data_IF_352324305988
#
_entry.id   IF_352324305988
#
_cell.length_a   1.000
_cell.length_b   1.000
_cell.length_c   1.000
_cell.angle_alpha   90.00
_cell.angle_beta   90.00
_cell.angle_gamma   90.00
#
_symmetry.space_group_name_H-M   'P 1'
#
loop_
_entity.id
_entity.type
_entity.pdbx_description
1 polymer ?
#
# COMPACT_ATOMS: atom_id res chain seq x y z
N UNK A 1 -6.61 -1.16 11.00
CA UNK A 1 -7.58 -1.40 9.81
C UNK A 1 -7.81 -3.34 9.11
N UNK A 2 -8.24 -4.16 9.65
CA UNK A 2 -7.88 -5.64 9.96
C UNK A 2 -7.45 -5.76 8.00
N UNK A 3 -6.40 -5.64 7.37
CA UNK A 3 -6.09 -5.55 5.89
C UNK A 3 -5.64 -7.30 5.57
N UNK A 4 -6.24 -8.48 6.59
CA UNK A 4 -6.22 -9.73 6.24
C UNK A 4 -6.49 -10.27 4.72
N UNK A 5 -7.59 -9.89 4.47
CA UNK A 5 -8.69 -9.99 3.09
C UNK A 5 -9.36 -8.57 3.35
N UNK A 6 -9.07 -7.60 2.24
CA UNK A 6 -9.77 -6.68 2.61
C UNK A 6 -10.77 -6.44 0.51
N UNK A 7 -12.00 -6.41 0.37
CA UNK A 7 -12.84 -5.94 -0.33
C UNK A 7 -12.35 -4.54 -0.94
N UNK A 8 -12.68 -4.34 -2.43
CA UNK A 8 -12.20 -2.74 -2.70
C UNK A 8 -13.44 -2.11 -2.31
N UNK A 9 -15.11 -2.71 -1.53
CA UNK A 9 -15.91 -2.17 -0.61
C UNK A 9 -15.20 -1.31 0.88
N UNK A 10 -13.81 -1.47 1.26
CA UNK A 10 -13.35 -0.72 2.75
C UNK A 10 -12.88 0.47 1.47
N UNK A 11 -12.48 0.72 0.38
CA UNK A 11 -11.87 1.82 -0.34
C UNK A 11 -13.05 2.47 -1.55
N UNK A 12 -14.00 1.90 -1.81
CA UNK A 12 -14.70 2.21 -2.52
C UNK A 12 -15.94 2.15 -1.94
N UNK A 13 -16.85 3.49 -1.82
CA UNK A 13 -18.03 3.61 -1.18
C UNK A 13 -19.10 3.97 -2.53
N UNK A 14 -20.37 3.69 -2.16
CA UNK A 14 -21.20 4.03 -3.75
C UNK A 14 -20.90 5.90 -3.81
N UNK A 15 -20.98 6.57 -2.39
CA UNK A 15 -20.92 8.01 -3.08
C UNK A 15 -19.42 8.06 -3.84
N UNK A 16 -18.41 7.50 -3.70
CA UNK A 16 -17.75 7.34 -5.30
C UNK A 16 -17.51 7.07 -6.86
N UNK A 17 -18.57 6.37 -6.90
CA UNK A 17 -19.38 6.17 -7.97
C UNK A 17 -19.91 6.78 -8.98
N UNK A 18 -19.38 7.38 -10.36
CA UNK A 18 -19.95 8.51 -11.08
C UNK A 18 -20.61 7.00 -12.18
N UNK A 19 -21.83 6.79 -12.39
CA UNK A 19 -22.65 5.58 -13.04
C UNK A 19 -22.43 5.98 -14.50
N UNK A 20 -22.21 7.50 -14.76
CA UNK A 20 -22.45 8.01 -16.15
C UNK A 20 -21.83 9.52 -16.21
N UNK A 21 -20.22 9.24 -16.78
CA UNK A 21 -19.93 10.35 -16.72
C UNK A 21 -20.42 11.42 -18.15
N UNK A 22 -20.10 12.95 -17.46
CA UNK A 22 -20.30 13.38 -18.24
C UNK A 22 -19.49 14.23 -19.41
N UNK A 23 -18.27 13.83 -19.39
CA UNK A 23 -17.08 14.36 -19.55
C UNK A 23 -16.68 13.31 -21.01
N UNK A 24 -15.85 14.01 -21.74
CA UNK A 24 -15.91 14.09 -23.32
C UNK A 24 -14.48 13.61 -23.59
N UNK A 25 -13.53 13.91 -23.00
CA UNK A 25 -12.22 13.80 -22.87
C UNK A 25 -11.60 12.87 -21.71
N UNK A 26 -10.44 12.91 -21.79
CA UNK A 26 -9.31 12.31 -20.98
C UNK A 26 -9.52 13.02 -19.42
N UNK A 27 -9.20 14.39 -19.90
CA UNK A 27 -8.61 15.18 -18.43
C UNK A 27 -10.28 15.60 -17.70
N UNK A 28 -11.29 15.77 -18.67
CA UNK A 28 -12.96 16.18 -17.94
C UNK A 28 -12.81 14.76 -17.11
N UNK A 29 -12.76 13.97 -17.30
CA UNK A 29 -12.73 12.48 -17.28
C UNK A 29 -12.21 12.70 -15.53
N UNK A 30 -11.23 12.79 -15.42
CA UNK A 30 -10.08 12.55 -14.12
C UNK A 30 -10.38 13.86 -13.32
N UNK A 31 -10.98 14.84 -14.14
CA UNK A 31 -11.63 16.08 -13.17
C UNK A 31 -13.07 15.57 -12.54
N UNK A 32 -14.01 15.21 -13.39
CA UNK A 32 -15.14 14.67 -12.59
C UNK A 32 -14.70 14.03 -11.38
N UNK A 33 -14.65 12.84 -11.22
CA UNK A 33 -13.47 11.95 -10.57
C UNK A 33 -13.28 12.63 -9.57
N UNK A 34 -12.12 14.04 -9.25
CA UNK A 34 -11.61 14.24 -8.63
C UNK A 34 -12.79 14.93 -7.74
N UNK A 35 -13.90 16.02 -8.13
CA UNK A 35 -14.80 16.59 -7.45
C UNK A 35 -15.37 15.08 -6.77
N UNK A 36 -15.47 14.30 -7.41
CA UNK A 36 -16.63 13.06 -6.58
C UNK A 36 -15.42 12.89 -5.00
N UNK A 37 -14.11 12.95 -5.36
CA UNK A 37 -13.24 12.76 -4.38
C UNK A 37 -13.74 14.00 -2.90
N UNK A 38 -13.58 15.02 -3.22
CA UNK A 38 -13.42 16.16 -3.09
C UNK A 38 -14.63 15.91 -2.41
N UNK A 39 -15.78 16.01 -2.73
CA UNK A 39 -17.34 15.88 -2.19
C UNK A 39 -17.60 15.01 -1.38
N UNK A 40 -16.57 13.61 -0.75
CA UNK A 40 -16.09 12.85 -0.15
C UNK A 40 -15.26 13.30 1.24
N UNK A 41 -14.78 14.68 1.20
CA UNK A 41 -13.03 14.77 1.75
C UNK A 41 -12.50 13.73 1.99
N UNK A 42 -12.46 13.05 0.71
CA UNK A 42 -11.46 12.10 0.70
C UNK A 42 -9.77 12.94 0.06
N UNK A 43 -9.61 14.00 -0.58
CA UNK A 43 -8.66 15.00 -0.78
C UNK A 43 -9.10 16.18 -0.35
N UNK A 44 -7.83 16.98 -0.22
CA UNK A 44 -8.14 18.32 0.17
C UNK A 44 -7.85 19.44 -0.86
N UNK A 45 -6.74 18.79 -1.95
CA UNK A 45 -5.90 19.81 -3.26
C UNK A 45 -6.51 19.25 -4.26
N UNK A 46 -7.37 19.53 -5.13
CA UNK A 46 -7.94 19.07 -6.26
C UNK A 46 -6.81 19.59 -7.25
N UNK A 47 -6.60 20.74 -7.36
CA UNK A 47 -5.49 21.09 -8.42
C UNK A 47 -4.22 20.51 -8.95
N UNK A 48 -3.49 20.22 -7.13
CA UNK A 48 -2.13 19.71 -7.09
C UNK A 48 -1.98 17.78 -7.27
N UNK A 49 -3.74 17.41 -7.16
CA UNK A 49 -4.13 16.21 -7.21
C UNK A 49 -4.29 15.52 -8.66
N UNK A 50 -4.90 16.44 -9.84
CA UNK A 50 -4.99 16.60 -11.12
C UNK A 50 -3.63 16.59 -12.03
N UNK A 51 -2.82 17.53 -11.43
CA UNK A 51 -1.11 17.71 -12.08
C UNK A 51 -0.83 16.77 -11.93
N UNK A 52 -0.35 16.01 -10.66
CA UNK A 52 -0.01 15.00 -10.77
C UNK A 52 -0.24 13.97 -11.58
N UNK A 53 -1.69 13.24 -11.57
CA UNK A 53 -2.30 12.21 -12.50
C UNK A 53 -2.35 12.69 -13.63
N UNK A 54 -2.02 14.07 -14.66
CA UNK A 54 -1.60 14.06 -15.79
C UNK A 54 -0.33 13.92 -16.14
N UNK A 55 0.47 14.20 -15.22
CA UNK A 55 1.95 14.21 -15.14
C UNK A 55 2.44 12.82 -15.33
N UNK A 56 1.84 11.96 -14.92
CA UNK A 56 1.76 10.93 -14.84
C UNK A 56 1.31 9.70 -15.95
N UNK A 57 0.48 10.42 -16.48
CA UNK A 57 -0.51 10.05 -17.54
C UNK A 57 0.34 10.44 -18.76
N UNK A 58 0.75 11.61 -19.01
CA UNK A 58 1.86 11.93 -20.09
C UNK A 58 3.04 11.12 -20.08
N UNK A 59 3.35 10.56 -19.35
CA UNK A 59 4.34 9.92 -19.91
C UNK A 59 4.01 8.86 -20.42
N UNK A 60 2.78 7.52 -19.94
CA UNK A 60 2.89 6.57 -20.52
C UNK A 60 1.24 6.36 -20.39
N UNK A 61 -0.02 6.32 -21.10
CA UNK A 61 -1.38 5.89 -21.14
C UNK A 61 -1.72 4.83 -19.93
N UNK A 62 -1.95 5.02 -18.99
CA UNK A 62 -2.98 4.49 -17.84
C UNK A 62 -4.02 3.42 -17.99
N UNK A 63 -4.46 3.57 -19.41
CA UNK A 63 -5.44 2.56 -19.65
C UNK A 63 -4.41 1.00 -20.26
N UNK A 64 -5.42 0.06 -19.70
CA UNK A 64 -4.93 -1.55 -19.47
C UNK A 64 -5.63 -2.06 -20.65
N UNK A 65 -6.14 -1.74 -21.60
CA UNK A 65 -6.77 -1.52 -22.62
C UNK A 65 -8.23 -2.78 -22.10
N UNK A 66 -9.02 -3.26 -23.30
CA UNK A 66 -10.29 -3.63 -22.85
C UNK A 66 -11.33 -2.41 -22.51
N UNK A 67 -11.01 -1.39 -22.53
CA UNK A 67 -12.28 -0.71 -22.39
C UNK A 67 -12.18 -0.22 -20.75
N UNK A 68 -10.97 -0.24 -20.20
CA UNK A 68 -10.31 -0.19 -19.03
C UNK A 68 -8.95 1.13 -18.37
N UNK A 69 -9.27 2.00 -18.22
CA UNK A 69 -7.89 2.42 -17.23
C UNK A 69 -8.29 3.36 -15.86
N UNK A 70 -6.74 3.29 -15.28
CA UNK A 70 -6.51 3.15 -14.02
C UNK A 70 -5.90 4.51 -14.04
N UNK A 71 -6.01 5.65 -13.87
CA UNK A 71 -5.48 7.08 -13.61
C UNK A 71 -4.85 6.66 -11.93
N UNK A 72 -4.32 7.46 -11.99
CA UNK A 72 -3.20 7.04 -10.67
C UNK A 72 -2.08 8.35 -10.06
N UNK A 73 -2.34 8.50 -9.28
CA UNK A 73 -1.26 9.14 -8.17
C UNK A 73 -0.90 9.44 -6.98
N UNK A 74 0.47 9.46 -6.81
CA UNK A 74 1.13 9.98 -5.31
C UNK A 74 1.11 10.54 -5.25
N UNK A 75 0.11 11.09 -3.82
CA UNK A 75 -0.34 12.65 -3.42
C UNK A 75 -0.64 12.15 -1.81
N UNK A 76 -0.03 13.54 -1.01
CA UNK A 76 -0.25 13.36 0.80
C UNK A 76 -1.88 14.09 0.72
N UNK A 77 -2.52 12.27 1.07
CA UNK A 77 -4.28 12.68 1.19
C UNK A 77 -4.57 12.63 2.73
N UNK A 78 -5.06 13.01 3.42
CA UNK A 78 -5.78 12.62 4.78
C UNK A 78 -6.02 11.55 5.24
N UNK A 79 -6.44 10.71 3.86
CA UNK A 79 -6.94 9.02 3.89
C UNK A 79 -5.42 8.60 3.18
N UNK A 80 -5.45 6.94 3.79
CA UNK A 80 -4.34 6.19 3.28
C UNK A 80 -4.15 6.16 1.73
N UNK A 81 -5.89 6.31 1.65
CA UNK A 81 -6.15 5.77 -0.21
C UNK A 81 -7.36 6.48 -0.54
N UNK A 82 -7.75 7.05 -1.53
CA UNK A 82 -9.13 7.86 -2.15
C UNK A 82 -9.16 7.06 -3.56
N UNK A 83 -10.46 6.48 -3.93
CA UNK A 83 -10.29 5.69 -4.95
C UNK A 83 -12.02 6.11 -5.87
N UNK A 84 -11.83 6.86 -7.05
CA UNK A 84 -13.03 7.05 -7.33
C UNK A 84 -13.60 6.28 -8.53
N UNK A 85 -14.33 5.74 -9.15
CA UNK A 85 -14.66 5.33 -10.46
C UNK A 85 -15.78 5.55 -11.25
N UNK A 86 -15.69 6.16 -12.29
CA UNK A 86 -16.55 6.71 -13.53
C UNK A 86 -16.54 5.60 -14.57
N UNK A 87 -18.25 5.35 -14.94
CA UNK A 87 -18.60 4.74 -16.45
C UNK A 87 -18.70 5.96 -17.40
N UNK A 88 -17.94 5.71 -18.58
CA UNK A 88 -18.69 6.16 -19.65
C UNK A 88 -19.44 5.80 -21.05
N UNK A 89 -20.50 5.49 -21.16
CA UNK A 89 -21.55 4.90 -21.98
C UNK A 89 -20.85 5.17 -23.26
N UNK A 90 -20.13 6.04 -23.76
CA UNK A 90 -20.02 6.70 -25.62
C UNK A 90 -18.40 6.14 -25.67
N UNK A 91 -17.73 5.62 -24.31
CA UNK A 91 -16.03 5.49 -24.17
C UNK A 91 -15.46 7.12 -24.37
N UNK A 92 -13.92 6.93 -23.83
CA UNK A 92 -13.43 8.32 -24.11
C UNK A 92 -11.84 7.72 -24.70
N UNK A 93 -11.08 8.33 -25.07
CA UNK A 93 -9.31 8.09 -26.23
C UNK A 93 -8.96 8.87 -24.64
N UNK A 94 -8.61 7.53 -24.43
CA UNK A 94 -7.29 7.54 -22.94
C UNK A 94 -6.12 6.84 -23.92
N UNK A 95 -6.23 7.21 -25.17
CA UNK A 95 -4.88 6.47 -26.02
C UNK A 95 -4.35 4.95 -25.42
N UNK A 96 -5.30 3.82 -25.13
CA UNK A 96 -5.46 2.78 -25.23
C UNK A 96 -4.27 1.53 -25.84
N UNK A 97 -3.55 0.90 -25.68
CA UNK A 97 -2.28 0.23 -26.39
C UNK A 97 -3.55 -0.50 -27.29
N UNK A 98 -4.36 -1.30 -27.01
CA UNK A 98 -5.36 -2.04 -28.36
C UNK A 98 -6.27 -0.54 -28.73
N UNK A 99 -5.78 0.37 -29.41
CA UNK A 99 -6.07 1.07 -29.44
C UNK A 99 -8.26 1.76 -29.32
N UNK A 100 -8.71 1.07 -28.50
CA UNK A 100 -10.25 0.52 -27.90
C UNK A 100 -10.51 2.38 -26.96
N UNK A 101 -11.95 2.81 -26.76
CA UNK A 101 -11.89 3.62 -26.14
C UNK A 101 -12.33 3.04 -24.81
N UNK A 102 -12.05 3.64 -23.85
CA UNK A 102 -12.18 3.61 -22.38
C UNK A 102 -13.50 3.87 -21.59
N UNK A 103 -14.18 2.90 -21.21
CA UNK A 103 -15.47 2.62 -20.66
C UNK A 103 -15.55 2.66 -19.12
N UNK A 104 -14.66 2.29 -18.27
CA UNK A 104 -14.55 2.35 -17.02
C UNK A 104 -13.41 2.73 -16.92
N UNK A 105 -13.27 3.87 -15.74
CA UNK A 105 -11.93 4.79 -15.23
C UNK A 105 -11.80 4.57 -13.65
N UNK A 106 -10.71 3.71 -12.99
CA UNK A 106 -10.94 3.75 -11.99
C UNK A 106 -9.76 4.54 -11.05
N UNK A 107 -9.92 5.79 -10.82
CA UNK A 107 -8.88 6.58 -10.42
C UNK A 107 -8.53 6.48 -9.02
N UNK A 108 -7.75 6.04 -8.99
CA UNK A 108 -6.55 6.02 -7.42
C UNK A 108 -5.64 6.95 -7.23
N UNK A 109 -6.13 7.23 -5.97
CA UNK A 109 -4.93 8.64 -5.15
C UNK A 109 -4.32 8.00 -3.88
N UNK A 110 -3.16 7.94 -3.30
CA UNK A 110 -2.78 7.43 -2.21
C UNK A 110 -1.26 8.16 -1.67
N UNK A 111 -1.91 8.28 -0.03
CA UNK A 111 -0.64 8.93 0.27
C UNK A 111 0.72 7.59 0.50
N UNK A 112 1.76 8.84 0.14
CA UNK A 112 3.06 8.26 0.22
C UNK A 112 3.50 7.03 0.92
N UNK A 113 3.25 7.38 2.37
CA UNK A 113 3.87 6.83 3.61
C UNK A 113 3.22 5.18 3.55
N UNK A 114 2.57 4.63 3.15
CA UNK A 114 2.60 3.17 2.51
C UNK A 114 3.21 2.44 1.61
N UNK A 115 4.65 2.42 1.55
CA UNK A 115 4.92 1.83 0.60
C UNK A 115 4.40 0.32 0.14
N UNK A 116 4.43 0.16 -1.67
CA UNK A 116 3.58 -0.77 -2.37
C UNK A 116 1.98 -0.76 -1.74
N UNK A 117 1.14 0.13 -1.53
CA UNK A 117 -0.10 0.09 -1.33
C UNK A 117 -0.65 -0.03 -2.47
N UNK A 118 -0.36 0.79 -3.26
CA UNK A 118 -0.80 0.46 -4.64
C UNK A 118 -0.70 -0.44 -5.35
N UNK A 119 0.72 -0.88 -5.64
CA UNK A 119 0.95 -2.29 -6.24
C UNK A 119 0.26 -3.28 -5.67
N UNK A 120 -0.08 -3.93 -4.29
CA UNK A 120 -1.07 -4.48 -3.55
C UNK A 120 -2.68 -4.10 -4.67
N UNK A 121 -2.93 -3.16 -4.50
CA UNK A 121 -4.65 -2.49 -5.08
C UNK A 121 -4.78 -2.92 -6.60
N UNK A 122 -3.38 -2.34 -7.09
CA UNK A 122 -3.66 -2.53 -8.69
C UNK A 122 -3.44 -4.27 -8.88
N UNK A 123 -2.87 -4.84 -8.62
CA UNK A 123 -2.27 -6.67 -8.60
C UNK A 123 -4.01 -7.38 -8.52
N UNK A 124 -4.94 -6.35 -7.43
CA UNK A 124 -6.43 -7.17 -7.35
C UNK A 124 -6.91 -6.89 -8.08
N UNK A 125 -6.89 -5.17 -8.58
CA UNK A 125 -7.31 -4.91 -9.95
C UNK A 125 -7.27 -5.56 -10.67
N UNK A 126 -6.26 -6.12 -11.47
CA UNK A 126 -5.55 -6.40 -12.65
C UNK A 126 -6.01 -8.42 -12.80
N UNK A 127 -6.14 -8.72 -11.62
CA UNK A 127 -6.81 -10.45 -11.17
C UNK A 127 -7.91 -10.24 -12.04
N UNK A 128 -8.95 -9.36 -11.37
CA UNK A 128 -9.96 -9.40 -11.74
C UNK A 128 -10.55 -8.94 -13.35
N UNK A 129 -9.81 -8.02 -13.48
CA UNK A 129 -10.44 -7.26 -14.67
C UNK A 129 -9.77 -7.92 -16.14
N UNK A 130 -8.91 -8.76 -15.64
CA UNK A 130 -8.27 -9.90 -16.69
C UNK A 130 -9.25 -10.69 -17.48
N UNK A 131 -9.96 -10.95 -16.42
CA UNK A 131 -11.27 -12.42 -16.85
C UNK A 131 -12.35 -10.99 -17.63
N UNK A 132 -12.56 -11.49 -18.60
CA UNK A 132 -13.61 -11.03 -19.31
C UNK A 132 -15.26 -11.32 -19.06
N UNK A 133 -15.65 -12.43 -18.45
CA UNK A 133 -17.13 -12.52 -17.56
C UNK A 133 -17.13 -10.97 -16.53
N UNK A 134 -15.90 -10.80 -16.07
CA UNK A 134 -15.71 -9.82 -15.25
C UNK A 134 -16.13 -8.67 -15.63
N UNK A 135 -15.26 -8.20 -16.82
CA UNK A 135 -15.58 -7.21 -17.51
C UNK A 135 -16.66 -6.68 -18.22
N UNK A 136 -17.81 -7.84 -18.75
CA UNK A 136 -18.74 -7.82 -19.17
C UNK A 136 -19.88 -7.83 -17.82
N UNK A 137 -19.60 -7.60 -16.81
CA UNK A 137 -20.66 -7.88 -15.66
C UNK A 137 -20.69 -6.25 -15.23
N UNK A 138 -19.31 -5.61 -15.02
CA UNK A 138 -18.66 -3.94 -15.04
C UNK A 138 -19.91 -3.18 -16.23
N UNK A 139 -19.57 -3.05 -17.07
CA UNK A 139 -20.49 -2.96 -18.69
C UNK A 139 -21.85 -2.84 -18.76
N UNK A 140 -22.37 -4.61 -18.28
CA UNK A 140 -23.61 -4.66 -18.20
C UNK A 140 -23.88 -4.17 -16.61
N UNK A 141 -23.91 -3.90 -15.83
CA UNK A 141 -24.68 -3.09 -15.16
C UNK A 141 -25.43 -2.21 -15.22
N UNK A 142 -26.78 -1.87 -15.15
CA UNK A 142 -27.19 -1.50 -15.00
C UNK A 142 -28.05 -0.22 -14.40
N UNK A 143 -27.36 -0.01 -13.19
CA UNK A 143 -27.81 1.22 -12.13
C UNK A 143 -25.87 1.13 -11.29
N UNK A 144 -25.83 2.19 -10.63
CA UNK A 144 -24.87 2.47 -9.84
C UNK A 144 -24.87 1.52 -9.01
N UNK A 145 -25.82 0.15 -7.76
CA UNK A 145 -25.78 -0.14 -7.06
C UNK A 145 -25.11 -1.47 -7.46
N UNK A 146 -25.48 -2.06 -8.86
CA UNK A 146 -25.12 -3.27 -9.40
C UNK A 146 -23.67 -2.87 -9.88
N UNK A 147 -23.00 -2.10 -10.25
CA UNK A 147 -21.93 -1.93 -10.39
C UNK A 147 -20.61 -1.74 -9.17
N UNK A 148 -21.60 -1.22 -8.25
CA UNK A 148 -20.91 -1.19 -6.67
C UNK A 148 -20.81 -2.30 -6.42
N UNK A 149 -21.80 -3.21 -6.32
CA UNK A 149 -21.98 -4.64 -6.27
C UNK A 149 -20.23 -5.55 -6.66
N UNK A 150 -20.20 -5.67 -8.09
CA UNK A 150 -19.88 -6.19 -8.93
C UNK A 150 -17.85 -5.99 -8.83
N UNK A 151 -17.78 -4.30 -8.64
CA UNK A 151 -16.64 -3.96 -8.13
C UNK A 151 -16.42 -4.17 -6.60
N UNK A 152 -16.93 -4.25 -5.72
CA UNK A 152 -17.12 -5.02 -4.29
C UNK A 152 -16.40 -6.25 -4.29
N UNK A 153 -16.63 -7.16 -5.36
CA UNK A 153 -16.11 -8.23 -5.54
C UNK A 153 -14.59 -8.63 -5.30
N UNK A 154 -14.02 -7.39 -6.09
CA UNK A 154 -12.36 -7.40 -6.31
C UNK A 154 -12.07 -7.70 -4.54
N UNK A 155 -11.41 -8.41 -4.82
CA UNK A 155 -10.39 -8.98 -3.48
C UNK A 155 -8.92 -8.51 -3.75
N UNK A 156 -8.77 -7.55 -2.42
CA UNK A 156 -6.91 -7.55 -1.88
C UNK A 156 -6.56 -8.33 -1.07
N UNK A 157 -5.17 -8.65 -1.45
CA UNK A 157 -4.25 -9.46 -0.62
C UNK A 157 -3.21 -8.13 -0.32
N UNK A 158 -3.47 -7.65 1.15
CA UNK A 158 -2.49 -7.15 1.96
C UNK A 158 -1.82 -8.04 2.49
N UNK A 159 -0.18 -7.92 2.71
CA UNK A 159 0.53 -8.67 3.24
C UNK A 159 0.09 -8.22 5.42
N UNK A 160 0.29 -8.48 6.09
CA UNK A 160 -0.25 -8.84 7.61
C UNK A 160 -0.09 -7.39 8.27
N UNK A 161 -0.55 -6.57 8.81
CA UNK A 161 -0.41 -5.29 9.22
C UNK A 161 0.81 -5.09 10.13
N UNK A 162 1.45 -6.67 10.35
CA UNK A 162 3.15 -6.46 10.57
C UNK A 162 4.24 -6.56 9.58
N UNK A 163 3.75 -5.77 8.27
CA UNK A 163 4.23 -5.66 7.00
C UNK A 163 3.75 -4.77 6.32
N UNK A 164 3.62 -3.39 6.91
CA UNK A 164 4.38 -2.17 6.16
C UNK A 164 5.69 -2.23 6.27
N UNK A 165 6.44 -3.26 5.64
CA UNK A 165 7.97 -3.41 5.31
C UNK A 165 8.21 -2.76 4.54
N UNK A 166 8.94 -1.53 5.67
CA UNK A 166 9.87 -0.48 5.32
C UNK A 166 10.89 -1.18 4.46
N UNK A 167 11.17 -1.23 3.00
CA UNK A 167 12.18 -1.91 2.11
C UNK A 167 13.18 -1.70 2.54
N UNK A 168 14.12 -0.72 3.12
CA UNK A 168 14.98 -0.93 4.08
C UNK A 168 15.16 -2.39 5.30
N UNK A 169 13.77 -2.41 5.98
CA UNK A 169 13.82 -3.92 6.71
C UNK A 169 13.71 -5.16 5.96
N UNK A 170 13.37 -5.11 4.90
CA UNK A 170 13.48 -6.05 3.89
C UNK A 170 15.34 -6.56 3.41
N UNK A 171 15.51 -5.27 3.01
CA UNK A 171 17.36 -5.58 2.62
C UNK A 171 17.71 -6.16 3.62
N UNK A 172 17.33 -5.58 4.72
CA UNK A 172 18.13 -5.82 6.22
C UNK A 172 17.83 -7.65 6.26
N UNK A 173 16.78 -7.86 6.39
CA UNK A 173 16.20 -9.63 6.63
C UNK A 173 16.71 -10.52 5.40
N UNK A 174 16.54 -9.27 4.42
CA UNK A 174 17.43 -10.60 2.68
C UNK A 174 18.97 -10.50 3.68
N UNK A 175 19.90 -9.91 3.93
CA UNK A 175 21.30 -9.87 4.26
C UNK A 175 21.44 -11.21 5.41
N UNK A 176 20.50 -10.53 6.64
CA UNK A 176 20.41 -11.89 7.78
C UNK A 176 20.34 -12.96 7.00
N UNK A 177 19.60 -13.22 6.05
CA UNK A 177 19.17 -15.03 5.76
C UNK A 177 19.85 -15.22 4.40
N UNK A 178 20.87 -14.56 4.17
CA UNK A 178 21.77 -14.67 3.20
C UNK A 178 23.19 -14.96 4.08
N UNK A 179 23.87 -14.18 4.97
CA UNK A 179 24.38 -14.42 6.16
C UNK A 179 24.40 -15.83 7.12
N UNK A 180 23.23 -16.24 7.08
CA UNK A 180 23.15 -17.62 7.40
C UNK A 180 22.80 -18.83 6.70
N UNK A 181 22.21 -18.60 5.38
CA UNK A 181 22.58 -19.48 4.24
C UNK A 181 24.59 -20.29 4.35
N UNK A 182 25.12 -19.11 4.33
CA UNK A 182 26.69 -19.17 4.32
C UNK A 182 26.70 -20.07 5.51
N UNK A 183 26.27 -20.30 6.15
CA UNK A 183 26.51 -20.90 7.94
C UNK A 183 25.71 -22.26 7.94
N UNK A 184 25.20 -22.30 6.96
CA UNK A 184 23.50 -23.22 7.52
C UNK A 184 24.09 -24.72 7.05
N UNK A 185 23.66 -25.51 8.39
CA UNK A 185 23.35 -27.28 7.70
C UNK A 185 22.29 -27.53 6.69
N UNK A 186 22.93 -28.64 6.10
CA UNK A 186 21.69 -28.87 5.09
C UNK A 186 20.24 -29.43 4.91
N UNK A 187 20.11 -29.99 6.03
CA UNK A 187 18.59 -29.45 6.52
C UNK A 187 17.62 -28.00 6.89
N UNK A 188 18.33 -26.89 7.15
CA UNK A 188 17.48 -25.48 7.23
C UNK A 188 17.94 -24.93 6.02
N UNK A 189 18.70 -25.60 5.43
CA UNK A 189 18.98 -24.63 3.48
C UNK A 189 18.00 -24.48 2.76
N UNK A 190 16.52 -25.37 2.56
CA UNK A 190 15.47 -25.75 1.26
C UNK A 190 14.77 -24.57 2.23
N UNK A 191 14.53 -24.59 3.45
CA UNK A 191 13.53 -23.25 4.18
C UNK A 191 14.06 -21.83 4.21
N UNK A 192 15.60 -21.64 4.51
CA UNK A 192 15.93 -20.43 4.20
C UNK A 192 16.09 -20.21 2.62
N UNK A 193 16.56 -20.68 1.82
CA UNK A 193 16.41 -20.81 0.39
C UNK A 193 14.73 -20.06 -0.01
N UNK A 194 13.90 -20.81 0.60
CA UNK A 194 12.23 -20.92 -0.04
C UNK A 194 12.44 -19.07 0.80
N UNK A 195 12.06 -19.01 1.92
CA UNK A 195 12.59 -17.16 2.54
C UNK A 195 13.16 -16.24 1.79
N UNK A 196 13.81 -16.91 1.50
CA UNK A 196 15.21 -16.03 0.62
C UNK A 196 14.69 -15.36 -0.52
N UNK A 197 13.99 -16.14 -1.41
CA UNK A 197 13.25 -16.20 -2.71
C UNK A 197 11.98 -15.70 -2.64
N UNK A 198 11.27 -15.59 -1.62
CA UNK A 198 9.99 -14.94 -1.49
C UNK A 198 10.64 -13.47 -0.96
N UNK A 199 11.39 -13.10 0.02
CA UNK A 199 12.00 -11.17 0.26
C UNK A 199 12.25 -10.61 -1.06
N UNK A 200 13.00 -11.82 -2.07
CA UNK A 200 13.23 -11.42 -3.09
C UNK A 200 12.49 -10.78 -4.21
N UNK A 201 11.30 -11.08 -4.49
CA UNK A 201 10.57 -11.36 -4.87
C UNK A 201 9.23 -9.90 -4.65
N UNK A 202 9.50 -9.33 -3.69
CA UNK A 202 9.36 -8.45 -2.84
C UNK A 202 10.38 -7.17 -3.30
N UNK A 203 10.98 -7.49 -4.15
CA UNK A 203 12.42 -5.91 -4.00
C UNK A 203 12.63 -5.98 -5.86
N UNK A 204 12.48 -4.36 -5.69
CA UNK A 204 13.01 -3.96 -7.06
C UNK A 204 13.97 -4.66 -7.77
N UNK A 205 14.34 -4.90 -9.18
CA UNK A 205 15.96 -5.72 -9.55
C UNK A 205 16.74 -4.85 -9.81
N UNK A 206 16.61 -3.13 -9.66
CA UNK A 206 17.69 -2.68 -9.92
C UNK A 206 18.38 -2.61 -8.02
N UNK A 207 17.36 -2.75 -7.00
CA UNK A 207 17.95 -2.89 -5.47
C UNK A 207 18.66 -4.45 -5.96
N UNK A 208 18.29 -5.75 -6.03
CA UNK A 208 18.86 -6.40 -5.81
C UNK A 208 20.26 -6.53 -6.53
N UNK A 209 20.12 -6.20 -7.94
CA UNK A 209 21.21 -5.78 -8.41
C UNK A 209 22.02 -5.14 -7.67
N UNK A 210 21.90 -4.36 -6.53
CA UNK A 210 22.90 -3.50 -5.76
C UNK A 210 23.36 -4.67 -4.99
N UNK A 211 22.46 -4.66 -4.14
CA UNK A 211 21.89 -5.41 -3.19
C UNK A 211 23.24 -7.09 -3.32
N UNK A 212 23.10 -7.54 -4.44
CA UNK A 212 24.11 -9.01 -4.80
C UNK A 212 25.69 -8.34 -5.02
N UNK A 213 25.74 -7.06 -5.37
CA UNK A 213 26.98 -6.42 -5.61
C UNK A 213 27.89 -6.74 -4.42
N UNK A 214 26.70 -5.76 -3.32
CA UNK A 214 27.57 -5.19 -1.87
C UNK A 214 27.74 -6.87 -1.60
N UNK A 215 26.63 -7.56 -1.14
CA UNK A 215 27.00 -8.91 -0.60
C UNK A 215 28.21 -9.54 -1.05
N UNK A 216 27.72 -9.89 -2.67
CA UNK A 216 29.38 -10.44 -3.26
C UNK A 216 31.03 -9.78 -2.59
N UNK A 217 30.78 -8.36 -3.00
CA UNK A 217 32.22 -8.18 -2.95
C UNK A 217 32.62 -7.74 -1.16
N UNK A 218 31.75 -7.47 0.11
CA UNK A 218 31.55 -7.10 1.34
C UNK A 218 31.23 -8.05 2.16
N UNK A 219 30.15 -8.54 1.95
CA UNK A 219 29.63 -9.92 2.59
C UNK A 219 28.93 -9.33 3.19
N UNK A 220 28.06 -8.01 3.24
CA UNK A 220 26.69 -7.53 3.77
C UNK A 220 26.82 -6.14 2.85
N UNK A 221 25.38 -5.46 2.55
CA UNK A 221 24.66 -4.70 1.95
C UNK A 221 24.01 -3.65 2.62
N UNK A 222 23.47 -3.74 3.97
CA UNK A 222 23.03 -2.93 4.49
C UNK A 222 23.39 -2.10 6.07
N UNK A 223 23.67 -1.49 6.23
CA UNK A 223 24.11 -0.12 7.33
C UNK A 223 23.63 0.08 8.03
N UNK A 224 23.35 -0.03 9.59
CA UNK A 224 22.87 0.89 10.86
C UNK A 224 23.66 2.20 10.66
N UNK A 225 22.63 3.33 10.83
CA UNK A 225 22.86 4.62 11.51
C UNK A 225 22.44 4.71 12.73
N UNK A 226 23.65 5.21 13.39
CA UNK A 226 23.42 5.54 14.98
C UNK A 226 23.87 6.64 15.29
N UNK A 227 23.53 8.14 15.59
CA UNK A 227 23.60 9.43 16.09
C UNK A 227 24.29 9.80 14.87
N UNK A 228 23.54 9.31 13.89
CA UNK A 228 24.32 10.59 12.56
C UNK A 228 25.73 9.74 11.92
N UNK A 229 25.77 8.71 12.21
CA UNK A 229 27.16 7.83 11.99
C UNK A 229 26.86 6.58 11.20
N UNK A 230 27.20 6.56 10.11
CA UNK A 230 27.05 4.94 9.31
C UNK A 230 28.15 3.95 9.87
N UNK A 231 27.40 2.89 10.81
CA UNK A 231 28.16 1.86 11.32
C UNK A 231 28.66 0.90 10.14
N UNK A 232 28.68 1.23 9.19
CA UNK A 232 29.54 -0.11 8.10
C UNK A 232 31.00 0.86 7.67
N UNK A 233 30.98 2.38 7.34
CA UNK A 233 32.00 2.98 7.15
C UNK A 233 32.29 3.96 8.14
N UNK A 234 32.08 4.26 9.26
CA UNK A 234 31.97 5.50 10.50
C UNK A 234 32.32 6.40 10.21
N UNK A 235 31.48 6.87 8.77
CA UNK A 235 31.46 8.55 8.13
C UNK A 235 30.38 9.17 8.76
N UNK A 236 30.35 10.51 8.89
CA UNK A 236 29.25 11.13 9.47
C UNK A 236 27.92 11.22 7.98
N UNK A 237 26.78 10.27 8.84
CA UNK A 237 25.34 11.03 7.40
C UNK A 237 25.36 12.48 7.42
N UNK A 238 24.67 13.16 6.70
CA UNK A 238 24.27 14.51 6.44
C UNK A 238 23.21 14.61 8.01
N UNK A 239 22.85 15.52 8.22
CA UNK A 239 21.68 15.93 9.35
C UNK A 239 20.83 15.63 8.75
N UNK A 240 20.02 16.18 7.38
CA UNK A 240 19.09 15.79 6.39
C UNK A 240 18.35 14.40 6.25
N UNK A 241 19.88 13.77 6.01
CA UNK A 241 19.67 12.52 5.78
C UNK A 241 19.48 11.46 6.93
N UNK A 242 20.20 11.71 8.23
CA UNK A 242 19.83 11.25 9.43
C UNK A 242 18.57 11.28 9.97
N UNK A 243 18.01 12.79 10.15
CA UNK A 243 16.77 12.61 10.16
C UNK A 243 15.68 11.97 9.39
N UNK A 244 15.67 12.30 7.74
CA UNK A 244 15.15 11.34 6.96
C UNK A 244 15.01 9.43 6.99
N UNK A 245 15.95 9.39 7.32
CA UNK A 245 16.62 8.01 7.70
C UNK A 245 15.51 7.28 9.18
N UNK A 246 15.59 8.44 9.83
CA UNK A 246 14.53 8.16 11.34
C UNK A 246 13.11 8.17 10.81
N UNK A 247 12.75 9.04 10.09
CA UNK A 247 11.25 9.63 10.30
C UNK A 247 10.67 8.82 8.93
N UNK A 248 11.48 8.55 7.90
CA UNK A 248 10.70 7.52 6.35
C UNK A 248 11.19 6.15 6.55
N UNK A 249 10.49 5.54 5.46
CA UNK A 249 10.44 3.93 5.16
C UNK A 249 10.88 4.36 4.16
N UNK A 250 11.39 4.85 3.25
CA UNK A 250 12.61 5.18 2.16
C UNK A 250 13.50 4.49 1.88
N UNK A 251 14.31 3.88 1.03
CA UNK A 251 15.62 3.38 1.36
C UNK A 251 16.77 4.54 0.65
N UNK A 252 17.52 4.35 1.49
CA UNK A 252 18.63 5.42 1.18
C UNK A 252 20.11 4.39 1.78
N UNK A 253 20.93 5.37 0.79
CA UNK A 253 22.27 4.67 0.60
C UNK A 253 23.43 5.57 1.10
N UNK A 254 24.18 5.27 1.84
CA UNK A 254 25.39 6.09 2.38
C UNK A 254 26.28 6.50 0.82
N UNK A 255 26.42 7.88 1.01
CA UNK A 255 26.99 8.80 -0.15
C UNK A 255 28.54 8.13 -0.02
N UNK A 256 29.16 7.69 1.28
CA UNK A 256 30.68 7.42 1.51
C UNK A 256 30.70 5.77 0.64
N UNK A 257 30.09 5.07 1.40
CA UNK A 257 30.25 3.53 1.24
C UNK A 257 29.19 2.59 0.45
N UNK A 258 28.19 3.46 -0.07
CA UNK A 258 27.48 2.84 -1.12
C UNK A 258 26.32 1.80 -0.29
N UNK A 259 26.14 1.47 0.92
CA UNK A 259 25.43 0.71 1.49
C UNK A 259 23.94 0.97 2.20
N UNK A 260 23.47 0.32 1.84
CA UNK A 260 21.90 0.59 2.11
C UNK A 260 21.79 1.19 3.85
N UNK A 261 20.98 2.33 4.22
CA UNK A 261 20.69 2.47 5.45
C UNK A 261 20.04 2.45 6.35
N UNK A 262 19.63 2.23 7.19
CA UNK A 262 18.65 1.42 8.30
C UNK A 262 18.47 2.61 9.50
N UNK A 263 17.58 2.93 10.22
CA UNK A 263 17.59 3.31 11.57
C UNK A 263 17.67 2.36 12.90
N UNK A 264 17.90 2.59 13.98
CA UNK A 264 17.98 1.40 14.36
C UNK A 264 16.59 2.23 15.91
N UNK A 265 16.46 3.31 15.97
CA UNK A 265 15.12 3.69 16.85
C UNK A 265 13.76 3.25 16.59
N UNK A 266 13.68 3.38 15.28
CA UNK A 266 12.39 3.30 14.66
C UNK A 266 11.49 1.54 15.34
N UNK A 267 13.21 0.66 15.21
CA UNK A 267 12.25 -0.56 16.25
C UNK A 267 12.22 -0.72 17.12
N UNK A 268 12.81 0.42 18.64
CA UNK A 268 12.88 0.41 19.75
C UNK A 268 11.53 1.55 20.41
N UNK A 269 11.23 2.60 19.21
CA UNK A 269 10.25 3.12 19.01
C UNK A 269 8.34 2.10 19.21
N UNK A 270 8.74 1.51 17.71
CA UNK A 270 7.56 0.29 17.45
C UNK A 270 7.63 -0.90 18.73
N UNK A 271 8.48 -0.89 19.35
CA UNK A 271 8.43 -2.27 20.33
C UNK A 271 7.84 -2.02 21.52
N UNK A 272 8.13 -0.20 22.05
CA UNK A 272 7.36 0.76 23.19
C UNK A 272 5.88 0.58 22.71
N UNK A 273 5.34 1.32 21.79
CA UNK A 273 4.53 1.34 21.17
C UNK A 273 3.36 0.30 21.78
N UNK A 274 4.18 -0.63 20.67
CA UNK A 274 3.39 -2.55 20.45
C UNK A 274 3.21 -2.67 22.33
N UNK A 275 3.98 -2.71 23.11
CA UNK A 275 3.86 -2.98 24.43
C UNK A 275 2.63 -2.07 25.31
N UNK A 276 3.01 -1.16 24.86
CA UNK A 276 1.66 -0.18 25.72
C UNK A 276 0.46 -0.67 25.13
N UNK A 277 -0.07 -0.71 23.58
CA UNK A 277 -0.97 -1.45 23.01
C UNK A 277 -1.67 -2.22 23.70
N UNK A 278 -0.49 -3.35 24.05
CA UNK A 278 -1.13 -4.47 24.52
C UNK A 278 -1.63 -4.55 26.22
N UNK A 279 -0.88 -3.82 26.61
CA UNK A 279 -1.24 -3.52 27.90
C UNK A 279 -2.55 -2.66 28.23
N UNK A 280 -3.18 -1.70 27.18
CA UNK A 280 -4.30 -1.04 27.21
C UNK A 280 -5.38 -2.18 26.97
N UNK A 281 -5.14 -2.78 25.83
CA UNK A 281 -6.16 -3.82 25.49
C UNK A 281 -6.74 -4.40 27.03
N UNK A 282 -5.61 -5.05 27.29
CA UNK A 282 -5.34 -6.03 28.87
C UNK A 282 -6.39 -5.07 29.71
N UNK A 283 -6.53 -3.83 29.65
CA UNK A 283 -6.85 -3.30 30.76
C UNK A 283 -7.89 -3.17 30.65
N UNK A 284 -8.71 -2.74 29.19
CA UNK A 284 -9.72 -2.61 28.76
C UNK A 284 -10.50 -3.64 28.62
N UNK A 285 -10.36 -4.96 28.42
CA UNK A 285 -10.87 -6.23 28.91
C UNK A 285 -11.37 -6.85 29.99
N UNK A 286 -10.57 -6.29 31.11
CA UNK A 286 -10.63 -6.63 32.49
C UNK A 286 -11.49 -5.76 33.01
N UNK A 287 -11.97 -4.58 32.71
CA UNK A 287 -12.73 -3.49 33.25
C UNK A 287 -14.41 -4.22 32.50
N UNK A 288 -14.11 -4.23 30.88
CA UNK A 288 -15.88 -4.72 30.67
C UNK A 288 -16.03 -5.84 31.20
N UNK A 289 -14.75 -7.06 31.22
CA UNK A 289 -15.46 -8.08 32.20
C UNK A 289 -15.76 -7.54 33.84
N UNK A 290 -15.78 -7.07 34.06
CA UNK A 290 -15.65 -6.86 35.91
C UNK A 290 -17.16 -5.81 35.72
N UNK A 291 -17.49 -5.24 34.75
CA UNK A 291 -18.99 -4.36 34.25
C UNK A 291 -19.64 -5.29 34.51
N UNK A 292 -19.70 -5.99 33.68
CA UNK A 292 -20.86 -7.23 32.73
C UNK A 292 -20.77 -8.11 33.91
N UNK A 293 -19.91 -8.50 35.16
CA UNK A 293 -20.20 -9.30 36.10
C UNK A 293 -20.99 -8.62 36.97
N UNK A 294 -20.89 -6.92 37.47
CA UNK A 294 -21.74 -6.20 38.11
C UNK A 294 -22.86 -6.12 37.99
N UNK A 295 -23.39 -6.04 36.40
CA UNK A 295 -24.94 -5.69 36.07
C UNK A 295 -25.41 -6.94 35.79
N UNK A 296 -24.76 -8.47 35.89
CA UNK A 296 -25.26 -9.57 36.01
C UNK A 296 -26.05 -9.41 37.45
N UNK A 297 -24.63 -8.89 38.37
CA UNK A 297 -25.05 -9.87 40.05
C UNK A 297 -26.86 -8.72 40.32
N UNK A 298 -26.16 -7.46 39.64
CA UNK A 298 -27.49 -6.51 40.03
C UNK A 298 -28.56 -6.80 39.47
N UNK A 299 -28.76 -7.51 38.13
CA UNK A 299 -30.18 -8.03 37.59
C UNK A 299 -30.79 -9.43 38.40
N UNK A 300 -30.05 -10.11 39.02
CA UNK A 300 -30.11 -11.26 39.87
C UNK A 300 -30.45 -11.03 41.33
N UNK A 301 -30.19 -9.75 41.28
CA UNK A 301 -30.57 -9.58 43.10
C UNK A 301 -32.56 -8.63 42.79
N UNK A 302 -32.40 -8.10 41.97
CA UNK A 302 -33.88 -7.20 41.43
C UNK A 302 -34.90 -8.55 40.91
N UNK A 303 -34.47 -9.46 40.41
CA UNK A 303 -35.83 -10.78 40.14
C UNK A 303 -35.97 -11.57 41.31
N UNK A 304 -35.02 -11.39 42.37
CA UNK A 304 -35.42 -12.48 43.68
C UNK A 304 -36.07 -11.66 45.11
N UNK A 305 -36.70 -10.36 44.35
CA UNK A 305 -37.73 -9.36 45.16
C UNK A 305 -39.35 -9.30 44.57
#
# INVERSE_FOLDING_TARGET
>A
MNLRETSFSEFLKPGQIIFELKSRDKLEAIEELLDSLVKQKLISNKNLTLTRIMDRENLESTALGHGIAVPHARVDTESQIAVAVGRSVEGLNFEAPDNKPVHLIILVVWNPTIPGLFNHLFAGLARFLIKPENRDRLFKAKDKNELYAVLSEIQFSFPREDKIINRASLLKKLQDIEMRIRRAPKDKLEELQKHRNLIREELDQSLLARFDLLMDRYGYAVAEVIDGICQSCNMSVSTQMASAIEESNDIYVCENCGKYLISQRKKEKLAKEKAEKERAEKKEKVTEKAEKIKKAKARKEILKK
#
